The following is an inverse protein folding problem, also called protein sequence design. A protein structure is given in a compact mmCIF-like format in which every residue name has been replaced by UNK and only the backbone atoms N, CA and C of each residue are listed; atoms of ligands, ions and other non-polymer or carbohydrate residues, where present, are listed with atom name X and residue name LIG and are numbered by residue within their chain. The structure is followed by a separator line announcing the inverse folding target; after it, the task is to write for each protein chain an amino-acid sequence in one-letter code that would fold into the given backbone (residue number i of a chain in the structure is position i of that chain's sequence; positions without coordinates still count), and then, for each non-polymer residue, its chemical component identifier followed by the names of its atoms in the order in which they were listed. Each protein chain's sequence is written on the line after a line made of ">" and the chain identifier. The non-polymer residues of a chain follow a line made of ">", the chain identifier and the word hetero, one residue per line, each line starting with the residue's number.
data_IF_372834852368
#
_entry.id   IF_372834852368
#
_cell.length_a   1.000
_cell.length_b   1.000
_cell.length_c   1.000
_cell.angle_alpha   90.00
_cell.angle_beta   90.00
_cell.angle_gamma   90.00
#
_symmetry.space_group_name_H-M   'P 1'
#
loop_
_entity.id
_entity.type
_entity.pdbx_description
1 polymer ?
#
# COMPACT_ATOMS: atom_id res chain seq x y z
N UNK A 1 13.23 -3.50 2.26
CA UNK A 1 13.93 -2.89 0.81
C UNK A 1 15.55 -2.90 1.09
N UNK A 2 16.25 -2.14 2.64
CA UNK A 2 17.57 -2.02 2.80
C UNK A 2 18.10 -2.95 2.57
N UNK A 3 17.78 -4.51 2.75
CA UNK A 3 18.67 -6.28 2.36
C UNK A 3 18.65 -6.16 1.22
N UNK A 4 17.37 -5.83 0.20
CA UNK A 4 17.46 -5.56 -1.70
C UNK A 4 18.76 -4.59 -1.69
N UNK A 5 18.48 -3.53 -1.68
CA UNK A 5 18.99 -2.18 -1.71
C UNK A 5 20.98 -2.71 -1.47
N UNK A 6 21.17 -3.41 -0.48
CA UNK A 6 22.85 -3.58 0.25
C UNK A 6 23.16 -4.61 -0.69
N UNK A 7 22.80 -5.67 -0.68
CA UNK A 7 22.71 -6.97 -2.09
C UNK A 7 22.73 -6.38 -3.54
N UNK A 8 21.86 -5.44 -3.91
CA UNK A 8 22.65 -5.10 -5.11
C UNK A 8 23.58 -3.96 -5.58
N UNK A 9 23.86 -2.91 -4.13
CA UNK A 9 25.11 -2.26 -4.32
C UNK A 9 26.40 -2.76 -4.35
N UNK A 10 26.20 -3.96 -3.41
CA UNK A 10 27.82 -5.46 -3.30
C UNK A 10 28.02 -5.97 -4.28
N UNK A 11 26.84 -5.99 -5.73
CA UNK A 11 27.30 -6.24 -6.88
C UNK A 11 27.00 -5.23 -7.60
N UNK A 12 27.31 -4.53 -7.42
CA UNK A 12 26.99 -3.04 -8.51
C UNK A 12 25.77 -2.68 -9.59
N UNK A 13 24.27 -3.63 -9.05
CA UNK A 13 23.30 -3.15 -9.60
C UNK A 13 22.45 -2.02 -9.64
N UNK A 14 22.28 -1.34 -10.19
CA UNK A 14 21.63 0.04 -9.95
C UNK A 14 19.79 -0.58 -9.90
N UNK A 15 19.46 -1.21 -10.68
CA UNK A 15 17.93 -1.59 -10.48
C UNK A 15 17.81 -3.43 -10.31
N UNK A 16 16.43 -3.52 -10.06
CA UNK A 16 16.28 -4.73 -9.78
C UNK A 16 15.94 -5.48 -11.09
N UNK A 17 15.59 -4.89 -12.16
CA UNK A 17 15.69 -5.43 -13.90
C UNK A 17 17.03 -6.27 -13.70
N UNK A 18 18.04 -4.99 -13.48
CA UNK A 18 19.39 -5.47 -13.95
C UNK A 18 19.41 -7.02 -13.20
N UNK A 19 19.68 -6.64 -11.91
CA UNK A 19 20.25 -7.73 -10.98
C UNK A 19 19.60 -9.24 -11.41
N UNK A 20 18.15 -8.87 -11.98
CA UNK A 20 17.59 -10.29 -12.04
C UNK A 20 17.84 -10.51 -13.82
N UNK A 21 17.94 -9.72 -14.44
CA UNK A 21 18.54 -10.24 -16.02
C UNK A 21 19.85 -10.70 -15.77
N UNK A 22 20.83 -10.55 -15.04
CA UNK A 22 22.09 -10.76 -14.64
C UNK A 22 22.25 -12.37 -14.13
N UNK A 23 21.47 -12.20 -12.91
CA UNK A 23 20.56 -13.80 -12.20
C UNK A 23 20.27 -14.76 -12.90
N UNK A 24 19.38 -14.13 -13.77
CA UNK A 24 18.81 -15.65 -14.74
C UNK A 24 19.88 -15.42 -15.72
N UNK A 25 21.01 -15.11 -16.13
CA UNK A 25 21.45 -15.48 -17.28
C UNK A 25 22.53 -16.69 -16.56
N UNK A 26 22.65 -16.43 -15.59
CA UNK A 26 23.77 -17.21 -14.62
C UNK A 26 23.34 -18.19 -13.38
N UNK A 27 22.24 -18.44 -14.00
CA UNK A 27 21.13 -19.14 -12.79
C UNK A 27 22.30 -20.67 -12.74
N UNK A 28 22.60 -20.91 -13.34
CA UNK A 28 22.90 -22.56 -13.09
C UNK A 28 24.84 -22.18 -12.57
N UNK A 29 25.13 -21.19 -13.03
CA UNK A 29 26.87 -21.08 -12.39
C UNK A 29 27.02 -20.24 -11.10
N UNK A 30 26.10 -19.78 -9.80
CA UNK A 30 26.14 -19.26 -8.69
C UNK A 30 24.44 -19.76 -7.90
N UNK A 31 25.18 -20.43 -6.82
CA UNK A 31 23.84 -21.09 -6.29
C UNK A 31 22.91 -19.61 -5.65
N UNK A 32 23.87 -18.82 -5.04
CA UNK A 32 23.75 -18.08 -4.42
C UNK A 32 23.42 -16.63 -5.19
N UNK A 33 22.94 -16.96 -6.61
CA UNK A 33 22.66 -15.82 -7.37
C UNK A 33 21.25 -15.96 -8.03
N UNK A 34 20.21 -15.95 -7.48
CA UNK A 34 18.73 -16.15 -8.12
C UNK A 34 17.95 -14.59 -8.31
N UNK A 35 17.17 -14.91 -9.17
CA UNK A 35 15.75 -13.86 -9.21
C UNK A 35 15.53 -13.23 -7.59
N UNK A 36 15.12 -11.83 -7.42
CA UNK A 36 14.48 -11.88 -6.15
C UNK A 36 12.77 -10.92 -7.29
N UNK A 37 12.05 -11.92 -6.28
CA UNK A 37 10.55 -11.19 -7.25
C UNK A 37 10.64 -9.73 -6.96
N UNK A 38 9.30 -9.08 -7.48
CA UNK A 38 8.51 -7.49 -7.23
C UNK A 38 7.87 -8.02 -6.63
N UNK A 39 7.64 -7.26 -5.49
CA UNK A 39 6.75 -7.27 -3.85
C UNK A 39 6.02 -6.06 -4.58
N UNK A 40 4.75 -6.33 -4.48
CA UNK A 40 3.34 -5.09 -4.80
C UNK A 40 2.72 -5.48 -3.19
N UNK A 41 2.72 -3.89 -2.41
CA UNK A 41 2.00 -4.18 -1.26
C UNK A 41 0.67 -3.20 -2.29
N UNK A 42 -0.29 -4.17 -1.38
CA UNK A 42 -1.60 -3.19 -1.60
C UNK A 42 -2.02 -3.12 -0.22
N UNK A 43 -3.31 -1.60 -0.71
CA UNK A 43 -3.97 -0.97 1.01
C UNK A 43 -5.08 -0.26 0.40
N UNK A 44 -6.12 -0.92 0.76
CA UNK A 44 -7.67 -0.92 0.15
C UNK A 44 -8.34 0.07 0.40
N UNK A 45 -7.76 0.24 1.97
CA UNK A 45 -8.32 1.70 2.61
C UNK A 45 -7.08 2.50 3.51
N UNK A 46 -6.44 3.55 2.61
CA UNK A 46 -5.45 4.13 3.59
C UNK A 46 -5.84 5.03 4.53
N UNK A 47 -7.56 5.40 4.73
CA UNK A 47 -7.96 6.24 5.72
C UNK A 47 -8.10 6.04 6.95
N UNK A 48 -8.29 4.77 7.15
CA UNK A 48 -8.07 3.40 8.28
C UNK A 48 -6.96 3.34 8.85
N UNK A 49 -6.03 3.38 8.23
CA UNK A 49 -4.11 3.70 8.30
C UNK A 49 -3.99 5.50 8.99
N UNK A 50 -4.70 6.11 7.90
CA UNK A 50 -4.23 7.57 8.71
C UNK A 50 -5.11 7.96 9.80
N UNK A 51 -6.10 7.29 10.53
CA UNK A 51 -6.96 7.93 11.27
C UNK A 51 -6.31 7.49 12.96
N UNK A 52 -5.27 5.95 12.63
CA UNK A 52 -4.69 5.39 13.73
C UNK A 52 -3.40 6.10 13.68
N UNK A 53 -2.42 6.32 12.68
CA UNK A 53 -1.36 6.46 12.71
C UNK A 53 -0.30 7.23 11.60
N UNK A 54 -1.00 8.47 11.42
CA UNK A 54 -0.89 8.99 10.48
C UNK A 54 0.44 9.32 10.03
N UNK A 55 1.57 9.89 10.83
CA UNK A 55 3.11 9.93 10.68
C UNK A 55 3.79 9.12 10.55
N UNK A 56 3.43 7.59 11.08
CA UNK A 56 4.51 6.55 10.69
C UNK A 56 3.99 6.21 9.39
N UNK A 57 2.15 6.05 9.17
CA UNK A 57 2.29 5.45 7.88
C UNK A 57 2.46 6.70 7.07
N UNK A 58 2.46 7.64 6.67
CA UNK A 58 3.27 8.77 5.71
C UNK A 58 4.44 8.60 5.35
N UNK A 59 5.33 8.65 6.50
CA UNK A 59 6.84 7.97 6.50
C UNK A 59 6.74 7.19 5.14
N UNK A 60 6.09 5.71 6.16
CA UNK A 60 6.79 5.06 5.23
C UNK A 60 6.38 5.02 3.40
N UNK A 61 4.93 5.50 3.80
CA UNK A 61 4.47 5.70 2.33
C UNK A 61 5.85 6.56 1.52
N UNK A 62 6.14 7.19 2.12
CA UNK A 62 7.29 8.11 1.21
C UNK A 62 8.39 7.74 1.18
N UNK A 63 8.83 6.89 2.30
CA UNK A 63 10.39 6.05 1.96
C UNK A 63 9.78 4.95 1.04
N UNK A 64 9.01 4.05 0.95
CA UNK A 64 8.59 3.11 -0.48
C UNK A 64 8.94 4.06 -1.93
N UNK A 65 7.92 4.80 -1.82
CA UNK A 65 8.05 5.01 -3.03
C UNK A 65 9.37 6.17 -3.55
N UNK A 66 9.95 6.33 -2.93
CA UNK A 66 11.62 7.26 -2.95
C UNK A 66 12.74 6.13 -3.81
N UNK A 67 12.92 5.14 -3.00
CA UNK A 67 13.57 3.78 -2.74
C UNK A 67 12.99 2.79 -3.85
N UNK A 68 11.59 2.46 -3.70
CA UNK A 68 11.09 1.09 -3.80
C UNK A 68 11.52 0.60 -5.12
N UNK A 69 11.23 1.72 -6.44
CA UNK A 69 11.28 1.78 -7.47
C UNK A 69 12.60 0.45 -8.11
N UNK A 70 13.97 1.01 -7.24
CA UNK A 70 15.17 0.78 -7.50
C UNK A 70 15.13 -0.59 -7.35
N UNK A 71 14.66 -1.12 -6.38
CA UNK A 71 14.73 -2.25 -5.09
C UNK A 71 13.27 -3.00 -5.61
N UNK A 72 12.31 -3.27 -7.11
CA UNK A 72 11.07 -3.52 -7.76
C UNK A 72 10.38 -4.01 -6.43
N UNK A 73 10.08 -2.82 -5.30
CA UNK A 73 8.95 -3.10 -4.41
C UNK A 73 7.84 -1.77 -5.16
N UNK A 74 6.40 -1.95 -5.62
CA UNK A 74 5.38 -1.23 -5.82
C UNK A 74 4.21 -1.27 -4.47
N UNK A 75 3.29 0.02 -4.69
CA UNK A 75 2.72 0.76 -3.43
C UNK A 75 1.01 1.06 -4.44
N UNK A 76 0.42 0.08 -4.32
CA UNK A 76 -1.11 0.55 -4.81
C UNK A 76 -1.89 0.83 -3.65
N UNK A 77 -2.53 1.97 -3.44
CA UNK A 77 -3.11 2.56 -2.64
C UNK A 77 -4.37 3.13 -2.95
N UNK A 78 -5.50 2.47 -2.39
CA UNK A 78 -6.92 2.87 -2.58
C UNK A 78 -7.63 3.80 -1.46
N UNK A 79 -8.70 4.14 -1.44
CA UNK A 79 -9.25 5.08 -0.20
C UNK A 79 -10.65 5.60 -0.82
N UNK A 80 -11.83 5.05 -0.11
CA UNK A 80 -13.14 5.96 -0.41
C UNK A 80 -13.62 7.62 0.07
N UNK A 81 -12.11 7.58 0.87
CA UNK A 81 -12.60 8.96 1.86
C UNK A 81 -11.02 9.85 0.91
N UNK A 82 -11.73 11.31 -0.21
CA UNK A 82 -10.27 11.65 -0.91
C UNK A 82 -10.78 13.11 -0.39
N UNK A 83 -9.64 13.05 0.85
CA UNK A 83 -9.71 14.33 1.90
C UNK A 83 -8.16 15.02 2.14
N UNK A 84 -7.61 16.29 1.68
CA UNK A 84 -6.54 16.35 2.27
C UNK A 84 -5.60 15.91 3.51
N UNK A 85 -6.62 15.26 4.58
CA UNK A 85 -6.16 14.56 5.49
C UNK A 85 -5.42 13.05 5.26
N UNK A 86 -6.14 12.74 4.58
CA UNK A 86 -5.84 11.19 4.53
C UNK A 86 -4.65 11.73 2.59
N UNK A 87 -5.32 12.13 2.04
CA UNK A 87 -4.30 12.14 0.27
C UNK A 87 -3.41 13.90 0.74
N UNK A 88 -2.37 13.47 1.63
CA UNK A 88 -1.61 14.68 1.90
C UNK A 88 -0.42 15.22 0.97
N UNK A 89 0.29 16.40 0.72
CA UNK A 89 1.02 16.89 -0.15
C UNK A 89 2.16 15.92 -0.24
N UNK A 90 2.73 15.52 0.92
CA UNK A 90 3.79 14.37 0.92
C UNK A 90 3.57 12.91 -0.09
N UNK A 91 2.01 12.80 0.28
CA UNK A 91 1.54 11.66 -0.08
C UNK A 91 1.52 11.62 -1.59
N UNK A 92 0.74 12.35 -2.37
CA UNK A 92 0.77 13.13 -3.83
C UNK A 92 2.19 13.58 -4.26
N UNK A 93 3.12 14.25 -3.79
CA UNK A 93 4.52 14.03 -4.13
C UNK A 93 5.00 13.20 -4.23
N UNK A 94 5.05 12.07 -3.82
CA UNK A 94 5.91 10.64 -4.29
C UNK A 94 5.04 9.46 -4.63
N UNK A 95 3.38 9.83 -5.00
CA UNK A 95 3.00 8.95 -5.87
C UNK A 95 2.67 10.12 -7.31
N UNK A 96 3.18 10.03 -8.05
CA UNK A 96 2.60 10.81 -9.33
C UNK A 96 1.58 10.40 -10.11
N UNK A 97 1.39 9.06 -10.16
CA UNK A 97 0.47 7.92 -11.07
C UNK A 97 -0.92 7.46 -9.99
N UNK A 98 -1.82 8.45 -10.46
CA UNK A 98 -3.11 8.60 -9.77
C UNK A 98 -4.32 8.53 -10.93
N UNK A 99 -5.09 7.88 -10.16
CA UNK A 99 -6.42 7.36 -10.52
C UNK A 99 -7.52 7.73 -9.77
N UNK A 100 -8.60 8.34 -10.49
CA UNK A 100 -9.85 8.61 -9.92
C UNK A 100 -10.87 7.79 -10.17
N UNK A 101 -12.08 7.41 -9.51
CA UNK A 101 -13.18 6.91 -10.37
C UNK A 101 -13.97 8.22 -10.08
N UNK A 102 -15.66 7.79 -10.23
CA UNK A 102 -16.35 8.95 -10.05
C UNK A 102 -16.19 8.98 -8.18
N UNK A 103 -16.42 10.30 -8.50
CA UNK A 103 -16.34 11.25 -6.93
C UNK A 103 -17.57 12.13 -6.99
N UNK A 104 -17.79 12.84 -5.31
CA UNK A 104 -19.43 14.00 -5.58
C UNK A 104 -19.11 15.19 -5.61
N UNK A 105 -17.39 15.40 -6.02
CA UNK A 105 -17.16 16.77 -5.66
C UNK A 105 -16.21 17.31 -6.64
N UNK A 106 -15.72 17.94 -7.42
CA UNK A 106 -14.82 18.92 -7.91
C UNK A 106 -13.80 18.97 -7.03
N UNK A 107 -13.89 19.30 -5.61
CA UNK A 107 -12.83 19.37 -4.59
C UNK A 107 -11.94 18.24 -4.77
N UNK A 108 -12.94 16.89 -4.10
CA UNK A 108 -12.75 15.40 -3.98
C UNK A 108 -11.75 15.03 -5.53
N UNK A 109 -12.24 15.60 -6.73
CA UNK A 109 -11.09 15.19 -8.23
C UNK A 109 -9.71 16.48 -7.66
N UNK A 110 -9.81 17.18 -7.28
CA UNK A 110 -8.70 17.96 -6.88
C UNK A 110 -7.91 17.42 -5.70
N UNK A 111 -8.42 17.03 -5.31
CA UNK A 111 -7.45 16.29 -3.78
C UNK A 111 -6.80 14.68 -4.73
N UNK A 112 -7.46 14.17 -5.37
CA UNK A 112 -6.77 13.11 -6.01
C UNK A 112 -5.75 13.44 -7.16
N UNK A 113 -6.25 14.29 -8.19
CA UNK A 113 -5.38 14.93 -9.42
C UNK A 113 -5.05 16.36 -9.42
N UNK A 114 -5.11 16.71 -8.70
CA UNK A 114 -4.66 18.50 -8.99
C UNK A 114 -5.49 18.77 -10.08
N UNK A 115 -6.59 18.39 -10.39
CA UNK A 115 -7.52 18.52 -11.46
C UNK A 115 -8.70 18.29 -11.28
N UNK A 116 -9.66 19.43 -11.77
CA UNK A 116 -11.13 18.94 -11.77
C UNK A 116 -11.59 17.95 -12.80
N UNK A 117 -12.76 16.87 -12.91
CA UNK A 117 -13.30 16.08 -13.85
C UNK A 117 -13.99 15.12 -13.56
N UNK A 118 -13.33 14.54 -12.46
CA UNK A 118 -13.30 13.13 -12.04
C UNK A 118 -15.70 13.13 -11.24
N UNK A 119 -15.77 14.31 -11.13
CA UNK A 119 -17.04 14.59 -10.72
C UNK A 119 -18.12 14.37 -11.58
N UNK A 120 -17.60 14.12 -13.01
CA UNK A 120 -18.45 14.23 -13.90
C UNK A 120 -18.29 12.66 -14.46
N UNK A 121 -17.41 11.94 -13.76
CA UNK A 121 -17.54 10.64 -14.55
C UNK A 121 -19.12 9.95 -14.28
N UNK A 122 -19.47 8.93 -15.25
CA UNK A 122 -21.27 8.57 -15.05
C UNK A 122 -20.78 7.00 -13.99
N UNK A 123 -19.49 6.79 -13.21
CA UNK A 123 -19.23 5.96 -12.31
C UNK A 123 -19.05 4.60 -13.15
N UNK A 124 -19.47 3.13 -12.36
CA UNK A 124 -19.59 1.40 -12.95
C UNK A 124 -17.98 1.36 -14.07
N UNK A 125 -17.16 1.83 -13.34
CA UNK A 125 -15.39 1.72 -14.17
C UNK A 125 -15.12 2.71 -15.19
N UNK A 126 -16.09 3.57 -15.26
CA UNK A 126 -15.28 4.99 -15.66
C UNK A 126 -14.32 5.83 -14.87
N UNK A 127 -12.99 6.02 -15.33
CA UNK A 127 -12.58 6.60 -14.70
C UNK A 127 -11.61 7.89 -15.12
N UNK A 128 -10.59 8.43 -14.36
CA UNK A 128 -9.61 9.32 -14.81
C UNK A 128 -8.06 8.95 -14.90
N UNK A 129 -6.96 8.42 -15.39
CA UNK A 129 -6.13 8.28 -15.33
C UNK A 129 -5.04 8.99 -16.01
N UNK A 130 -4.07 9.43 -14.69
CA UNK A 130 -2.64 10.58 -14.56
C UNK A 130 -1.60 9.75 -14.32
N UNK A 131 -1.20 9.66 -15.72
CA UNK A 131 0.16 8.92 -15.49
C UNK A 131 1.08 9.78 -15.09
N UNK A 132 2.34 9.20 -14.45
CA UNK A 132 3.69 10.19 -14.08
C UNK A 132 4.17 11.00 -14.63
N UNK A 133 3.76 10.67 -16.07
CA UNK A 133 4.72 11.42 -17.40
C UNK A 133 3.96 12.48 -18.38
N UNK A 134 2.56 12.75 -17.44
CA UNK A 134 1.77 13.79 -18.05
C UNK A 134 1.47 14.64 -17.47
N UNK A 135 0.97 15.69 -17.50
CA UNK A 135 0.08 16.60 -16.49
C UNK A 135 -1.61 16.65 -16.88
N UNK A 136 -2.03 16.18 -17.70
CA UNK A 136 -3.25 15.86 -18.25
C UNK A 136 -3.75 14.47 -17.55
N UNK A 137 -4.99 13.91 -17.45
CA UNK A 137 -5.80 12.49 -17.20
C UNK A 137 -6.37 12.31 -18.35
N UNK A 138 -6.41 10.61 -18.50
CA UNK A 138 -6.47 10.36 -19.81
C UNK A 138 -8.04 10.00 -19.50
N UNK A 139 -9.12 9.85 -19.93
CA UNK A 139 -10.69 9.16 -19.18
C UNK A 139 -10.04 7.66 -19.96
N UNK A 140 -10.41 6.82 -18.89
CA UNK A 140 -10.43 5.06 -19.13
C UNK A 140 -11.74 4.58 -19.12
N UNK A 141 -12.23 3.77 -19.25
CA UNK A 141 -13.19 2.38 -19.07
C UNK A 141 -12.45 1.27 -18.42
N UNK A 142 -12.89 1.41 -16.84
CA UNK A 142 -12.43 0.14 -16.37
C UNK A 142 -12.77 -0.86 -16.69
N UNK A 143 -12.02 -2.26 -16.77
CA UNK A 143 -12.43 -3.20 -17.33
C UNK A 143 -13.53 -4.02 -16.14
N UNK A 144 -14.53 -4.57 -16.29
CA UNK A 144 -15.91 -5.23 -15.50
C UNK A 144 -15.29 -6.68 -15.42
N UNK A 145 -15.00 -7.39 -13.96
CA UNK A 145 -14.48 -8.56 -13.63
C UNK A 145 -15.92 -8.84 -12.41
N UNK A 146 -16.12 -10.03 -12.72
CA UNK A 146 -17.47 -10.47 -11.93
C UNK A 146 -16.47 -11.23 -10.86
N UNK A 147 -17.64 -11.00 -9.32
CA UNK A 147 -17.28 -12.34 -8.43
C UNK A 147 -16.73 -13.56 -9.01
N UNK A 148 -17.48 -14.30 -9.54
CA UNK A 148 -17.29 -15.79 -10.31
C UNK A 148 -15.69 -15.70 -10.91
N UNK A 149 -15.27 -14.66 -12.04
CA UNK A 149 -14.02 -14.52 -12.28
C UNK A 149 -12.44 -14.48 -11.54
N UNK A 150 -13.22 -13.76 -9.94
CA UNK A 150 -12.47 -13.70 -9.19
C UNK A 150 -12.29 -14.85 -8.64
N UNK A 151 -13.36 -15.37 -8.09
CA UNK A 151 -13.37 -17.28 -7.51
C UNK A 151 -12.93 -18.29 -8.08
N UNK A 152 -12.74 -18.04 -9.90
CA UNK A 152 -12.25 -19.05 -11.21
C UNK A 152 -10.72 -19.08 -10.68
N UNK A 153 -9.94 -18.04 -11.00
CA UNK A 153 -8.57 -17.46 -10.94
C UNK A 153 -8.03 -17.84 -9.85
N UNK A 154 -8.36 -17.26 -8.97
CA UNK A 154 -8.13 -17.39 -7.25
C UNK A 154 -7.91 -19.02 -6.80
N UNK A 155 -9.42 -19.83 -7.33
CA UNK A 155 -8.97 -20.99 -7.45
C UNK A 155 -8.02 -22.06 -8.15
N UNK A 156 -7.89 -21.76 -9.05
CA UNK A 156 -6.92 -22.08 -10.14
C UNK A 156 -5.65 -21.79 -9.82
N UNK A 157 -5.05 -20.87 -8.84
CA UNK A 157 -4.19 -20.43 -8.48
C UNK A 157 -3.99 -20.92 -7.57
N UNK A 158 -4.54 -21.36 -6.55
CA UNK A 158 -4.36 -22.47 -5.48
C UNK A 158 -4.11 -23.57 -5.64
N UNK A 159 -4.79 -23.78 -6.99
CA UNK A 159 -4.43 -25.49 -7.44
C UNK A 159 -3.12 -25.77 -7.86
N UNK A 160 -2.25 -24.80 -7.97
CA UNK A 160 -1.16 -24.71 -8.46
C UNK A 160 0.21 -25.03 -7.85
N UNK A 161 -0.22 -23.71 -6.42
CA UNK A 161 0.79 -23.58 -5.59
C UNK A 161 0.45 -23.22 -4.31
N UNK A 162 0.73 -23.84 -3.20
CA UNK A 162 0.58 -23.03 -2.04
C UNK A 162 1.12 -22.14 -1.84
N UNK A 163 0.44 -20.96 -0.97
CA UNK A 163 1.04 -19.64 -0.67
C UNK A 163 2.40 -20.12 0.37
N UNK A 164 3.24 -19.37 0.44
CA UNK A 164 4.62 -19.45 1.13
C UNK A 164 4.68 -17.68 1.79
N UNK A 165 3.77 -18.34 3.31
CA UNK A 165 4.06 -16.99 4.07
C UNK A 165 5.44 -16.76 4.56
N UNK A 166 6.06 -15.50 4.50
CA UNK A 166 7.07 -14.93 5.36
C UNK A 166 6.70 -14.79 7.39
N UNK A 167 7.35 -15.89 7.23
CA UNK A 167 7.26 -16.19 9.32
C UNK A 167 8.19 -14.69 10.10
N UNK A 168 8.86 -13.78 9.65
CA UNK A 168 9.51 -12.69 9.60
C UNK A 168 8.26 -11.82 9.89
N UNK A 169 7.18 -11.61 9.12
CA UNK A 169 6.13 -10.53 8.36
C UNK A 169 5.30 -11.28 9.62
N UNK A 170 5.17 -12.47 9.79
CA UNK A 170 3.89 -13.28 10.23
C UNK A 170 4.39 -12.73 12.20
N UNK A 171 5.12 -12.85 12.32
CA UNK A 171 5.61 -12.62 13.82
C UNK A 171 5.60 -11.24 14.11
N UNK A 172 6.08 -10.28 13.31
CA UNK A 172 6.29 -9.16 13.60
C UNK A 172 4.47 -8.05 14.11
N UNK A 173 3.69 -8.88 13.13
CA UNK A 173 2.03 -8.33 12.91
C UNK A 173 1.92 -9.00 14.73
N UNK A 174 2.35 -9.95 14.71
CA UNK A 174 1.74 -10.76 16.56
C UNK A 174 2.44 -10.11 17.41
N UNK A 175 3.59 -10.13 17.57
CA UNK A 175 4.34 -8.58 18.14
C UNK A 175 3.45 -7.52 18.13
N UNK A 176 3.53 -6.56 17.51
CA UNK A 176 2.85 -5.24 17.74
C UNK A 176 1.48 -5.63 18.22
N UNK A 177 0.22 -6.85 17.79
CA UNK A 177 -0.62 -7.20 18.23
C UNK A 177 -0.54 -7.17 19.97
N UNK A 178 0.11 -7.99 20.16
CA UNK A 178 0.81 -7.79 21.99
C UNK A 178 1.18 -6.18 22.38
N UNK A 179 1.78 -5.70 22.07
CA UNK A 179 2.16 -4.46 22.46
C UNK A 179 0.97 -3.67 22.48
N UNK A 180 -0.24 -3.66 21.09
CA UNK A 180 -1.33 -3.10 21.58
C UNK A 180 -2.03 -3.23 22.54
N UNK A 181 -1.46 -4.24 23.15
CA UNK A 181 -2.73 -5.22 24.15
C UNK A 181 -1.79 -5.27 25.51
N UNK A 182 -0.84 -4.46 25.26
CA UNK A 182 -0.29 -4.17 26.78
C UNK A 182 -1.82 -3.00 27.62
N UNK A 183 -2.37 -4.18 28.67
CA UNK A 183 -3.50 -3.54 29.35
C UNK A 183 -2.60 -2.46 30.22
N UNK A 184 -2.97 -1.01 30.15
CA UNK A 184 -2.83 0.01 30.83
C UNK A 184 -2.95 -0.19 32.59
N UNK A 185 -1.77 -0.51 32.84
CA UNK A 185 -1.72 -1.10 34.18
C UNK A 185 -2.37 0.01 35.52
N UNK A 186 -2.81 0.99 35.07
CA UNK A 186 -4.00 1.46 35.74
C UNK A 186 -5.63 1.55 35.36
N UNK A 187 -5.66 0.71 34.33
CA UNK A 187 -7.00 0.20 33.90
C UNK A 187 -7.78 -0.24 35.23
N UNK A 188 -6.83 -1.56 35.18
CA UNK A 188 -7.92 -1.95 36.77
C UNK A 188 -7.91 -1.29 37.88
N UNK A 189 -7.12 -0.09 38.51
CA UNK A 189 -7.31 0.83 39.26
C UNK A 189 -8.60 1.99 38.74
N UNK A 190 -8.25 2.33 37.78
CA UNK A 190 -9.65 3.24 37.38
C UNK A 190 -11.18 2.49 37.38
N UNK A 191 -10.90 1.20 36.27
CA UNK A 191 -12.20 0.24 36.72
C UNK A 191 -12.72 0.15 38.07
N UNK A 192 -11.93 0.38 39.32
CA UNK A 192 -11.81 -0.10 40.58
C UNK A 192 -12.59 1.77 41.42
N UNK A 193 -11.88 1.88 40.68
CA UNK A 193 -12.20 3.87 41.35
C UNK A 193 -13.51 4.01 40.78
N UNK A 194 -13.86 3.86 39.28
CA UNK A 194 -15.44 4.00 38.55
C UNK A 194 -16.50 2.93 39.35
N UNK A 195 -16.16 1.98 39.62
CA UNK A 195 -17.11 1.10 40.80
C UNK A 195 -17.68 1.57 41.49
N UNK A 196 -16.23 2.24 42.77
CA UNK A 196 -16.55 2.26 43.56
C UNK A 196 -17.14 4.00 43.88
N UNK A 197 -17.23 4.54 43.01
CA UNK A 197 -17.68 5.40 43.12
C UNK A 197 -18.98 6.28 42.21
N UNK A 198 -19.47 4.83 41.62
CA UNK A 198 -20.85 4.13 41.02
C UNK A 198 -21.12 5.14 39.77
N UNK A 199 -20.25 5.95 39.27
CA UNK A 199 -20.03 7.12 38.70
C UNK A 199 -18.84 7.02 37.19
N UNK A 200 -18.80 7.12 36.04
CA UNK A 200 -17.83 7.56 35.62
C UNK A 200 -18.17 8.85 34.67
N UNK A 201 -17.17 9.79 34.92
CA UNK A 201 -17.52 11.06 33.62
C UNK A 201 -16.81 10.91 32.58
N UNK A 202 -17.08 11.05 31.55
CA UNK A 202 -16.53 10.95 30.18
C UNK A 202 -15.43 12.37 29.62
#
# INVERSE_FOLDING_TARGET
>A
MEKRFKVMVERNFKSLEMYNFEAKRNENKYENFKPLPYILVFVDELADLMILSASEVEDSICRIAQMGRAVGIHLIISTQRPSVNIITGLIKANIPSRIAFMVTSNVDSRVILDCGGAEKLVGKGDMLFLPYYSNRPERIQGAFVTSREIEMITGYIRNISTPEYSLEISKRISDEKKNMHDEDDLFYEALRVAVDFGHASA
#
